data_IF_731070868512
#
_entry.id   IF_731070868512
#
_cell.length_a   1.000
_cell.length_b   1.000
_cell.length_c   1.000
_cell.angle_alpha   90.00
_cell.angle_beta   90.00
_cell.angle_gamma   90.00
#
_symmetry.space_group_name_H-M   'P 1'
#
loop_
_entity.id
_entity.type
_entity.pdbx_description
1 polymer ?
2 non-polymer ?
3 non-polymer ?
4 non-polymer ?
5 water ?
#
# COMPACT_ATOMS: atom_id res chain seq x y z
N UNK A 19 14.71 -0.99 -5.00
CA UNK A 19 13.53 -0.41 -4.28
C UNK A 19 13.99 0.32 -3.01
N UNK A 20 14.46 1.57 -3.15
CA UNK A 20 14.99 2.37 -2.02
C UNK A 20 14.64 3.86 -2.14
N UNK A 21 14.08 4.35 -3.25
CA UNK A 21 13.67 5.76 -3.46
C UNK A 21 12.15 5.76 -3.67
N UNK A 22 11.44 6.73 -3.12
CA UNK A 22 10.01 6.99 -3.39
C UNK A 22 9.89 8.22 -4.29
N UNK A 23 9.17 8.06 -5.40
CA UNK A 23 8.88 9.16 -6.36
C UNK A 23 7.37 9.37 -6.40
N UNK A 24 6.91 10.55 -6.80
CA UNK A 24 5.50 10.84 -7.11
C UNK A 24 5.07 9.89 -8.23
N UNK A 25 4.00 9.14 -8.01
CA UNK A 25 3.44 8.17 -8.99
C UNK A 25 3.03 8.89 -10.28
N UNK A 26 2.62 10.16 -10.20
CA UNK A 26 2.03 10.88 -11.37
C UNK A 26 3.14 11.48 -12.26
N UNK A 27 4.28 11.88 -11.71
CA UNK A 27 5.29 12.67 -12.49
C UNK A 27 6.74 12.25 -12.25
N UNK A 28 7.05 11.42 -11.25
CA UNK A 28 8.42 10.95 -11.00
C UNK A 28 9.26 11.86 -10.12
N UNK A 29 8.70 12.96 -9.60
CA UNK A 29 9.40 13.86 -8.65
C UNK A 29 9.99 13.04 -7.49
N UNK A 30 11.26 13.26 -7.14
CA UNK A 30 11.90 12.59 -5.99
C UNK A 30 11.23 13.07 -4.70
N UNK A 31 10.74 12.17 -3.84
CA UNK A 31 9.97 12.59 -2.63
C UNK A 31 10.68 12.10 -1.36
N UNK A 32 11.01 10.82 -1.26
CA UNK A 32 11.57 10.28 0.00
C UNK A 32 12.39 9.01 -0.28
N UNK A 33 12.89 8.40 0.80
CA UNK A 33 13.75 7.19 0.76
C UNK A 33 13.20 6.17 1.75
N UNK A 34 13.36 4.88 1.45
CA UNK A 34 13.04 3.78 2.39
C UNK A 34 13.84 3.97 3.70
N UNK A 35 15.08 4.44 3.62
CA UNK A 35 15.96 4.69 4.80
C UNK A 35 15.31 5.70 5.75
N UNK A 36 14.41 6.54 5.25
CA UNK A 36 13.79 7.66 6.02
C UNK A 36 12.42 7.25 6.59
N UNK A 37 12.00 6.01 6.43
CA UNK A 37 10.77 5.49 7.09
C UNK A 37 10.91 5.68 8.61
N UNK A 38 9.81 6.04 9.28
CA UNK A 38 9.76 6.35 10.72
C UNK A 38 8.66 5.52 11.37
N UNK A 39 8.99 4.58 12.30
CA UNK A 39 7.96 3.85 13.03
C UNK A 39 7.27 4.63 14.18
N UNK A 40 6.42 5.60 13.85
CA UNK A 40 5.53 6.36 14.78
C UNK A 40 4.60 5.38 15.50
N UNK A 41 4.63 5.35 16.84
CA UNK A 41 3.84 4.43 17.66
C UNK A 41 4.18 2.96 17.38
N UNK A 42 5.38 2.70 16.87
CA UNK A 42 5.93 1.34 16.64
C UNK A 42 5.60 0.78 15.26
N UNK A 43 5.04 1.58 14.34
CA UNK A 43 4.72 1.12 12.96
C UNK A 43 4.91 2.30 11.99
N UNK A 44 5.55 2.08 10.84
CA UNK A 44 5.66 3.12 9.78
C UNK A 44 4.34 3.23 9.01
N UNK A 45 3.51 2.16 8.98
CA UNK A 45 2.20 2.17 8.28
C UNK A 45 1.05 2.41 9.26
N UNK A 46 0.19 3.39 8.96
CA UNK A 46 -1.05 3.73 9.70
C UNK A 46 -2.24 3.76 8.72
N UNK A 47 -3.27 2.96 8.96
CA UNK A 47 -4.50 3.01 8.12
C UNK A 47 -5.50 3.95 8.84
N UNK A 48 -5.87 5.05 8.20
CA UNK A 48 -6.64 6.18 8.81
C UNK A 48 -7.78 6.60 7.87
N UNK A 49 -8.78 7.30 8.42
CA UNK A 49 -9.95 7.84 7.70
C UNK A 49 -10.12 9.32 8.01
N UNK A 50 -10.42 10.13 6.99
CA UNK A 50 -10.74 11.56 7.17
C UNK A 50 -12.24 11.71 7.43
N UNK A 51 -12.70 12.91 7.82
CA UNK A 51 -14.13 13.13 8.10
C UNK A 51 -15.05 12.89 6.91
N UNK A 52 -14.52 12.93 5.69
CA UNK A 52 -15.27 12.64 4.44
C UNK A 52 -15.34 11.12 4.19
N UNK A 53 -14.71 10.32 5.07
CA UNK A 53 -14.77 8.84 5.08
C UNK A 53 -13.73 8.20 4.18
N UNK A 54 -12.85 8.98 3.54
CA UNK A 54 -11.77 8.42 2.67
C UNK A 54 -10.76 7.69 3.56
N UNK A 55 -10.38 6.48 3.16
CA UNK A 55 -9.34 5.68 3.85
C UNK A 55 -7.99 5.95 3.19
N UNK A 56 -6.95 6.08 4.00
CA UNK A 56 -5.57 6.26 3.53
C UNK A 56 -4.70 5.25 4.25
N UNK A 57 -3.84 4.58 3.48
CA UNK A 57 -2.69 3.80 3.99
C UNK A 57 -1.52 4.78 4.03
N UNK A 58 -1.19 5.28 5.22
CA UNK A 58 -0.20 6.37 5.40
C UNK A 58 1.11 5.74 5.86
N UNK A 59 2.19 6.06 5.18
CA UNK A 59 3.57 5.73 5.60
C UNK A 59 4.20 6.98 6.21
N UNK A 60 4.79 6.83 7.38
CA UNK A 60 5.47 7.93 8.11
C UNK A 60 6.94 7.94 7.71
N UNK A 61 7.42 9.12 7.33
CA UNK A 61 8.82 9.41 6.99
C UNK A 61 9.32 10.52 7.92
N UNK A 62 10.57 10.37 8.37
CA UNK A 62 11.31 11.42 9.12
C UNK A 62 11.50 12.64 8.20
N UNK A 63 11.70 12.40 6.91
CA UNK A 63 12.21 13.40 5.95
C UNK A 63 11.51 13.16 4.60
N UNK A 64 11.31 14.24 3.85
CA UNK A 64 10.85 14.20 2.44
C UNK A 64 11.33 15.47 1.75
N UNK A 65 11.34 15.45 0.44
CA UNK A 65 11.76 16.58 -0.41
C UNK A 65 10.79 16.65 -1.60
N UNK A 66 10.88 17.70 -2.41
CA UNK A 66 10.14 17.86 -3.68
C UNK A 66 8.65 18.10 -3.44
N UNK A 67 8.26 18.49 -2.23
CA UNK A 67 6.84 18.72 -1.87
C UNK A 67 6.62 20.22 -1.85
N UNK A 68 5.35 20.61 -1.80
CA UNK A 68 4.94 22.01 -1.52
C UNK A 68 3.88 21.91 -0.42
N UNK A 69 4.12 22.58 0.71
CA UNK A 69 3.21 22.58 1.88
C UNK A 69 2.24 23.74 1.74
N UNK A 70 0.94 23.47 1.78
CA UNK A 70 -0.14 24.45 1.48
C UNK A 70 -0.83 24.84 2.79
N UNK A 71 -1.07 26.14 2.97
CA UNK A 71 -1.84 26.71 4.09
C UNK A 71 -1.00 26.81 5.34
N UNK A 72 -1.65 27.17 6.45
CA UNK A 72 -1.06 27.20 7.80
C UNK A 72 -1.42 25.89 8.51
N UNK A 73 -0.59 25.43 9.47
CA UNK A 73 -0.86 24.19 10.20
C UNK A 73 -2.24 24.22 10.88
N UNK A 74 -2.85 23.06 11.03
CA UNK A 74 -4.14 22.85 11.76
C UNK A 74 -4.02 21.61 12.64
N UNK A 75 -4.59 21.65 13.85
CA UNK A 75 -4.70 20.51 14.79
C UNK A 75 -6.00 19.74 14.60
N UNK A 76 -6.96 20.27 13.83
CA UNK A 76 -8.32 19.69 13.68
C UNK A 76 -8.23 18.31 13.00
N UNK A 77 -8.82 17.28 13.62
CA UNK A 77 -8.94 15.90 13.11
C UNK A 77 -7.55 15.24 12.95
N UNK A 78 -6.51 15.74 13.62
CA UNK A 78 -5.15 15.15 13.47
C UNK A 78 -5.20 13.68 13.85
N UNK A 79 -4.65 12.80 13.01
CA UNK A 79 -4.52 11.34 13.30
C UNK A 79 -3.41 11.08 14.32
N UNK A 80 -2.58 12.08 14.60
CA UNK A 80 -1.38 11.91 15.46
C UNK A 80 -1.46 12.96 16.56
N UNK A 81 -1.70 12.48 17.77
CA UNK A 81 -1.91 13.30 18.99
C UNK A 81 -0.72 14.24 19.18
N UNK A 82 -0.98 15.53 19.36
CA UNK A 82 0.05 16.55 19.66
C UNK A 82 0.62 17.17 18.39
N UNK A 83 0.17 16.75 17.19
CA UNK A 83 0.71 17.26 15.92
C UNK A 83 -0.35 18.02 15.14
N UNK A 84 0.07 19.14 14.56
CA UNK A 84 -0.69 19.96 13.59
C UNK A 84 -0.23 19.57 12.19
N UNK A 85 -1.12 19.64 11.19
CA UNK A 85 -0.81 19.16 9.82
C UNK A 85 -0.94 20.30 8.82
N UNK A 86 -0.19 20.19 7.73
CA UNK A 86 -0.36 21.00 6.50
C UNK A 86 -0.43 20.02 5.33
N UNK A 87 -1.26 20.31 4.33
CA UNK A 87 -1.34 19.48 3.10
C UNK A 87 0.01 19.56 2.38
N UNK A 88 0.53 18.40 1.97
CA UNK A 88 1.77 18.25 1.18
C UNK A 88 1.37 17.84 -0.25
N UNK A 89 1.59 18.74 -1.22
CA UNK A 89 1.43 18.44 -2.67
C UNK A 89 2.79 18.06 -3.24
N UNK A 90 2.80 17.24 -4.29
CA UNK A 90 3.97 17.12 -5.19
C UNK A 90 4.32 18.53 -5.65
N UNK A 91 5.55 18.99 -5.39
CA UNK A 91 6.02 20.31 -5.82
C UNK A 91 6.03 20.46 -7.32
N UNK A 92 6.07 19.36 -8.06
CA UNK A 92 6.16 19.37 -9.54
C UNK A 92 4.75 19.41 -10.15
N UNK A 93 3.88 18.45 -9.82
CA UNK A 93 2.59 18.22 -10.56
C UNK A 93 1.38 18.62 -9.72
N UNK A 94 1.55 18.88 -8.42
CA UNK A 94 0.43 19.29 -7.53
C UNK A 94 -0.38 18.11 -7.01
N UNK A 95 -0.02 16.86 -7.31
CA UNK A 95 -0.69 15.64 -6.76
C UNK A 95 -0.68 15.70 -5.22
N UNK A 96 -1.81 15.41 -4.57
CA UNK A 96 -1.87 15.39 -3.08
C UNK A 96 -1.19 14.11 -2.58
N UNK A 97 0.00 14.24 -1.98
CA UNK A 97 0.84 13.07 -1.60
C UNK A 97 0.71 12.76 -0.11
N UNK A 98 0.22 13.70 0.70
CA UNK A 98 -0.05 13.48 2.13
C UNK A 98 0.02 14.77 2.93
N UNK A 99 0.67 14.73 4.08
CA UNK A 99 0.66 15.83 5.07
C UNK A 99 2.03 15.94 5.72
N UNK A 100 2.41 17.17 6.07
CA UNK A 100 3.53 17.45 6.99
C UNK A 100 2.95 17.69 8.38
N UNK A 101 3.51 17.05 9.39
CA UNK A 101 3.11 17.18 10.80
C UNK A 101 4.18 17.96 11.54
N UNK A 102 3.77 18.82 12.46
CA UNK A 102 4.70 19.64 13.29
C UNK A 102 4.03 20.01 14.62
N UNK A 103 4.80 20.60 15.53
CA UNK A 103 4.32 21.11 16.82
C UNK A 103 4.29 20.06 17.93
N UNK A 104 4.75 18.83 17.64
CA UNK A 104 4.69 17.70 18.58
C UNK A 104 6.03 17.49 19.26
N UNK A 105 6.26 16.30 19.83
CA UNK A 105 7.50 15.95 20.56
C UNK A 105 8.01 14.57 20.12
N UNK A 106 9.33 14.42 19.92
CA UNK A 106 10.00 13.11 19.68
C UNK A 106 9.24 12.30 18.61
N UNK A 107 9.28 12.68 17.32
CA UNK A 107 9.94 13.90 16.86
C UNK A 107 9.01 15.12 16.83
N UNK A 108 9.59 16.32 16.71
CA UNK A 108 8.81 17.58 16.56
C UNK A 108 8.01 17.55 15.25
N UNK A 109 8.54 16.96 14.19
CA UNK A 109 7.96 16.99 12.82
C UNK A 109 8.18 15.64 12.11
N UNK A 110 7.33 15.35 11.13
CA UNK A 110 7.45 14.16 10.24
C UNK A 110 6.44 14.32 9.10
N UNK A 111 6.54 13.43 8.12
CA UNK A 111 5.64 13.40 6.95
C UNK A 111 4.80 12.13 7.03
N UNK A 112 3.49 12.28 6.80
CA UNK A 112 2.59 11.14 6.56
C UNK A 112 2.22 11.11 5.08
N UNK A 113 2.78 10.17 4.32
CA UNK A 113 2.58 10.14 2.85
C UNK A 113 1.69 8.96 2.50
N UNK A 114 0.85 9.17 1.48
CA UNK A 114 -0.12 8.14 1.04
C UNK A 114 0.62 7.13 0.15
N UNK A 115 0.75 5.90 0.62
CA UNK A 115 1.61 4.85 0.01
C UNK A 115 1.26 4.67 -1.47
N UNK A 116 -0.03 4.62 -1.83
CA UNK A 116 -0.44 4.29 -3.22
C UNK A 116 -0.25 5.49 -4.17
N UNK A 117 0.16 6.65 -3.68
CA UNK A 117 0.43 7.85 -4.53
C UNK A 117 1.95 7.99 -4.75
N UNK A 118 2.72 7.02 -4.25
CA UNK A 118 4.19 6.97 -4.46
C UNK A 118 4.55 5.74 -5.30
N UNK A 119 5.67 5.81 -6.02
CA UNK A 119 6.29 4.68 -6.75
C UNK A 119 7.66 4.43 -6.15
N UNK A 120 7.92 3.19 -5.76
CA UNK A 120 9.18 2.76 -5.10
C UNK A 120 10.11 2.19 -6.17
N UNK A 121 11.39 2.56 -6.15
CA UNK A 121 12.34 2.05 -7.15
C UNK A 121 13.79 2.29 -6.77
N UNK A 122 14.73 1.96 -7.67
CA UNK A 122 16.16 2.14 -7.40
C UNK A 122 16.58 3.62 -7.39
N UNK A 123 17.64 3.94 -6.63
CA UNK A 123 18.26 5.27 -6.50
C UNK A 123 18.93 5.68 -7.82
N UNK B 20 -12.73 -15.80 -7.25
CA UNK B 20 -12.61 -15.23 -8.63
C UNK B 20 -11.20 -15.44 -9.21
N UNK B 21 -11.09 -15.31 -10.54
CA UNK B 21 -9.82 -15.56 -11.27
C UNK B 21 -9.41 -14.30 -12.02
N UNK B 22 -8.12 -14.20 -12.29
CA UNK B 22 -7.50 -13.16 -13.13
C UNK B 22 -7.09 -13.80 -14.44
N UNK B 23 -7.54 -13.21 -15.55
CA UNK B 23 -7.24 -13.68 -16.92
C UNK B 23 -6.39 -12.62 -17.60
N UNK B 24 -5.57 -13.04 -18.56
CA UNK B 24 -4.84 -12.14 -19.48
C UNK B 24 -5.88 -11.25 -20.18
N UNK B 25 -5.72 -9.94 -20.10
CA UNK B 25 -6.66 -8.95 -20.68
C UNK B 25 -6.68 -9.10 -22.20
N UNK B 26 -5.58 -9.55 -22.81
CA UNK B 26 -5.42 -9.58 -24.28
C UNK B 26 -6.03 -10.88 -24.87
N UNK B 27 -6.02 -12.02 -24.16
CA UNK B 27 -6.47 -13.31 -24.78
C UNK B 27 -7.42 -14.14 -23.91
N UNK B 28 -7.62 -13.82 -22.63
CA UNK B 28 -8.60 -14.49 -21.76
C UNK B 28 -8.07 -15.75 -21.07
N UNK B 29 -6.82 -16.15 -21.31
CA UNK B 29 -6.23 -17.32 -20.61
C UNK B 29 -6.26 -17.06 -19.09
N UNK B 30 -6.68 -18.05 -18.29
CA UNK B 30 -6.57 -18.01 -16.81
C UNK B 30 -5.09 -17.90 -16.42
N UNK B 31 -4.78 -16.93 -15.56
CA UNK B 31 -3.39 -16.68 -15.10
C UNK B 31 -3.27 -16.92 -13.60
N UNK B 32 -4.16 -16.34 -12.78
CA UNK B 32 -4.06 -16.48 -11.31
C UNK B 32 -5.45 -16.34 -10.67
N UNK B 33 -5.49 -16.39 -9.35
CA UNK B 33 -6.74 -16.41 -8.54
C UNK B 33 -6.60 -15.39 -7.41
N UNK B 34 -7.71 -14.78 -7.03
CA UNK B 34 -7.77 -13.88 -5.86
C UNK B 34 -7.30 -14.61 -4.60
N UNK B 35 -7.61 -15.90 -4.46
CA UNK B 35 -7.20 -16.77 -3.32
C UNK B 35 -5.66 -16.74 -3.17
N UNK B 36 -4.94 -16.48 -4.25
CA UNK B 36 -3.45 -16.56 -4.31
C UNK B 36 -2.80 -15.20 -4.13
N UNK B 37 -3.56 -14.14 -3.87
CA UNK B 37 -2.97 -12.82 -3.55
C UNK B 37 -2.02 -12.97 -2.35
N UNK B 38 -0.87 -12.30 -2.41
CA UNK B 38 0.24 -12.47 -1.44
C UNK B 38 0.66 -11.11 -0.92
N UNK B 39 0.45 -10.79 0.39
CA UNK B 39 0.86 -9.50 0.94
C UNK B 39 2.36 -9.41 1.28
N UNK B 40 3.22 -9.33 0.25
CA UNK B 40 4.69 -9.11 0.37
C UNK B 40 4.91 -7.75 1.05
N UNK B 41 5.66 -7.72 2.16
CA UNK B 41 5.91 -6.50 2.95
C UNK B 41 4.64 -5.89 3.50
N UNK B 42 3.59 -6.70 3.66
CA UNK B 42 2.30 -6.30 4.28
C UNK B 42 1.29 -5.73 3.29
N UNK B 43 1.54 -5.77 1.98
CA UNK B 43 0.58 -5.27 0.94
C UNK B 43 0.68 -6.16 -0.30
N UNK B 44 -0.44 -6.55 -0.93
CA UNK B 44 -0.40 -7.28 -2.23
C UNK B 44 -0.13 -6.30 -3.38
N UNK B 45 -0.43 -5.00 -3.21
CA UNK B 45 -0.18 -3.97 -4.27
C UNK B 45 1.12 -3.22 -3.99
N UNK B 46 2.00 -3.17 -4.99
CA UNK B 46 3.28 -2.42 -5.01
C UNK B 46 3.30 -1.52 -6.25
N UNK B 47 3.34 -0.21 -6.07
CA UNK B 47 3.62 0.74 -7.19
C UNK B 47 5.13 0.96 -7.23
N UNK B 48 5.75 0.61 -8.35
CA UNK B 48 7.22 0.51 -8.52
C UNK B 48 7.61 1.23 -9.81
N UNK B 49 8.89 1.60 -9.92
CA UNK B 49 9.49 2.13 -11.18
C UNK B 49 10.80 1.38 -11.45
N UNK B 50 11.08 1.15 -12.73
CA UNK B 50 12.33 0.49 -13.19
C UNK B 50 13.38 1.56 -13.44
N UNK B 51 14.65 1.17 -13.70
CA UNK B 51 15.72 2.14 -13.96
C UNK B 51 15.49 3.05 -15.17
N UNK B 52 14.61 2.65 -16.10
CA UNK B 52 14.22 3.49 -17.27
C UNK B 52 13.09 4.45 -16.89
N UNK B 53 12.62 4.39 -15.63
CA UNK B 53 11.60 5.30 -15.07
C UNK B 53 10.17 4.88 -15.40
N UNK B 54 9.95 3.69 -15.97
CA UNK B 54 8.57 3.23 -16.27
C UNK B 54 7.91 2.81 -14.96
N UNK B 55 6.69 3.28 -14.72
CA UNK B 55 5.93 2.99 -13.47
C UNK B 55 4.97 1.83 -13.71
N UNK B 56 4.91 0.91 -12.78
CA UNK B 56 4.01 -0.26 -12.82
C UNK B 56 3.27 -0.38 -11.48
N UNK B 57 1.98 -0.68 -11.55
CA UNK B 57 1.19 -1.12 -10.38
C UNK B 57 1.16 -2.64 -10.39
N UNK B 58 1.91 -3.25 -9.48
CA UNK B 58 2.16 -4.71 -9.42
C UNK B 58 1.29 -5.30 -8.30
N UNK B 59 0.57 -6.38 -8.60
CA UNK B 59 -0.09 -7.24 -7.58
C UNK B 59 0.74 -8.52 -7.41
N UNK B 60 0.99 -8.90 -6.16
CA UNK B 60 1.76 -10.12 -5.81
C UNK B 60 0.81 -11.28 -5.63
N UNK B 61 1.13 -12.39 -6.31
CA UNK B 61 0.43 -13.69 -6.23
C UNK B 61 1.46 -14.76 -5.85
N UNK B 62 1.06 -15.74 -5.06
CA UNK B 62 1.88 -16.90 -4.65
C UNK B 62 2.19 -17.76 -5.87
N UNK B 63 1.17 -18.00 -6.71
CA UNK B 63 1.23 -18.92 -7.87
C UNK B 63 0.56 -18.24 -9.07
N UNK B 64 0.83 -18.79 -10.23
CA UNK B 64 0.21 -18.42 -11.50
C UNK B 64 0.29 -19.63 -12.44
N UNK B 65 -0.47 -19.57 -13.52
CA UNK B 65 -0.45 -20.58 -14.60
C UNK B 65 -0.57 -19.86 -15.94
N UNK B 66 -0.19 -20.54 -17.01
CA UNK B 66 -0.42 -20.10 -18.40
C UNK B 66 0.53 -19.00 -18.82
N UNK B 67 1.60 -18.77 -18.05
CA UNK B 67 2.65 -17.78 -18.41
C UNK B 67 3.82 -18.52 -19.05
N UNK B 68 4.74 -17.77 -19.63
CA UNK B 68 6.05 -18.26 -20.11
C UNK B 68 7.10 -17.32 -19.52
N UNK B 69 8.03 -17.88 -18.76
CA UNK B 69 9.14 -17.11 -18.11
C UNK B 69 10.34 -17.12 -19.05
N UNK B 70 10.87 -15.94 -19.41
CA UNK B 70 11.94 -15.83 -20.44
C UNK B 70 13.21 -15.32 -19.77
N UNK B 71 14.36 -15.78 -20.27
CA UNK B 71 15.70 -15.36 -19.81
C UNK B 71 16.12 -16.16 -18.59
N UNK B 72 17.34 -15.90 -18.11
CA UNK B 72 17.87 -16.43 -16.84
C UNK B 72 17.50 -15.46 -15.72
N UNK B 73 17.29 -15.96 -14.48
CA UNK B 73 16.99 -15.09 -13.35
C UNK B 73 18.08 -14.02 -13.16
N UNK B 74 17.68 -12.83 -12.73
CA UNK B 74 18.58 -11.68 -12.47
C UNK B 74 18.21 -11.07 -11.12
N UNK B 75 19.24 -10.69 -10.34
CA UNK B 75 19.08 -9.98 -9.05
C UNK B 75 19.11 -8.47 -9.22
N UNK B 76 19.51 -7.98 -10.39
CA UNK B 76 19.76 -6.54 -10.65
C UNK B 76 18.44 -5.76 -10.56
N UNK B 77 18.40 -4.73 -9.69
CA UNK B 77 17.27 -3.78 -9.55
C UNK B 77 16.00 -4.48 -9.08
N UNK B 78 16.11 -5.63 -8.41
CA UNK B 78 14.92 -6.36 -7.92
C UNK B 78 14.11 -5.45 -6.99
N UNK B 79 12.81 -5.36 -7.19
CA UNK B 79 11.89 -4.59 -6.31
C UNK B 79 11.72 -5.32 -4.96
N UNK B 80 12.13 -6.57 -4.87
CA UNK B 80 11.92 -7.42 -3.67
C UNK B 80 13.26 -7.99 -3.23
N UNK B 81 13.78 -7.45 -2.14
CA UNK B 81 15.10 -7.78 -1.55
C UNK B 81 15.19 -9.30 -1.34
N UNK B 82 16.29 -9.89 -1.82
CA UNK B 82 16.62 -11.32 -1.66
C UNK B 82 15.99 -12.21 -2.72
N UNK B 83 15.36 -11.62 -3.75
CA UNK B 83 14.69 -12.35 -4.86
C UNK B 83 15.34 -11.97 -6.19
N UNK B 84 15.56 -12.96 -7.05
CA UNK B 84 15.92 -12.79 -8.48
C UNK B 84 14.63 -12.85 -9.33
N UNK B 85 14.60 -12.15 -10.46
CA UNK B 85 13.38 -12.06 -11.30
C UNK B 85 13.63 -12.61 -12.70
N UNK B 86 12.55 -13.07 -13.35
CA UNK B 86 12.48 -13.41 -14.78
C UNK B 86 11.21 -12.77 -15.35
N UNK B 87 11.24 -12.30 -16.58
CA UNK B 87 10.07 -11.71 -17.29
C UNK B 87 9.03 -12.81 -17.51
N UNK B 88 7.77 -12.52 -17.21
CA UNK B 88 6.59 -13.39 -17.42
C UNK B 88 5.75 -12.84 -18.59
N UNK B 89 5.68 -13.59 -19.70
CA UNK B 89 4.75 -13.34 -20.83
C UNK B 89 3.51 -14.22 -20.67
N UNK B 90 2.38 -13.79 -21.19
CA UNK B 90 1.23 -14.70 -21.43
C UNK B 90 1.73 -15.81 -22.34
N UNK B 91 1.63 -17.08 -21.92
CA UNK B 91 2.09 -18.24 -22.70
C UNK B 91 1.31 -18.37 -24.01
N UNK B 92 0.10 -17.83 -24.04
CA UNK B 92 -0.83 -17.97 -25.18
C UNK B 92 -0.58 -16.86 -26.22
N UNK B 93 -0.59 -15.58 -25.81
CA UNK B 93 -0.59 -14.43 -26.74
C UNK B 93 0.71 -13.60 -26.66
N UNK B 94 1.59 -13.85 -25.69
CA UNK B 94 2.91 -13.19 -25.60
C UNK B 94 2.89 -11.83 -24.89
N UNK B 95 1.73 -11.36 -24.41
CA UNK B 95 1.59 -10.06 -23.68
C UNK B 95 2.52 -10.08 -22.45
N UNK B 96 3.25 -9.00 -22.18
CA UNK B 96 4.09 -8.88 -20.94
C UNK B 96 3.18 -8.67 -19.72
N UNK B 97 3.05 -9.67 -18.85
CA UNK B 97 2.10 -9.64 -17.71
C UNK B 97 2.81 -9.32 -16.39
N UNK B 98 4.13 -9.48 -16.30
CA UNK B 98 4.91 -9.13 -15.10
C UNK B 98 6.19 -9.93 -14.99
N UNK B 99 6.47 -10.45 -13.79
CA UNK B 99 7.76 -11.08 -13.42
C UNK B 99 7.51 -12.22 -12.42
N UNK B 100 8.32 -13.25 -12.52
CA UNK B 100 8.44 -14.33 -11.50
C UNK B 100 9.67 -14.05 -10.64
N UNK B 101 9.52 -14.17 -9.32
CA UNK B 101 10.60 -13.97 -8.32
C UNK B 101 10.93 -15.32 -7.70
N UNK B 102 12.23 -15.55 -7.46
CA UNK B 102 12.74 -16.82 -6.88
C UNK B 102 14.04 -16.58 -6.09
N UNK B 103 14.46 -17.58 -5.32
CA UNK B 103 15.76 -17.61 -4.61
C UNK B 103 15.67 -16.96 -3.24
N UNK B 104 14.47 -16.62 -2.78
CA UNK B 104 14.22 -16.07 -1.44
C UNK B 104 13.82 -17.16 -0.45
N UNK B 105 13.23 -16.77 0.69
CA UNK B 105 12.61 -17.67 1.71
C UNK B 105 11.27 -17.07 2.17
N UNK B 106 10.27 -17.92 2.42
CA UNK B 106 8.96 -17.53 2.99
C UNK B 106 8.37 -16.31 2.25
N UNK B 107 7.92 -16.45 0.99
CA UNK B 107 8.05 -17.68 0.22
C UNK B 107 9.32 -17.73 -0.63
N UNK B 108 9.67 -18.91 -1.13
CA UNK B 108 10.86 -19.08 -2.00
C UNK B 108 10.60 -18.39 -3.34
N UNK B 109 9.35 -18.45 -3.83
CA UNK B 109 8.95 -17.89 -5.15
C UNK B 109 7.56 -17.25 -5.07
N UNK B 110 7.29 -16.34 -6.01
CA UNK B 110 5.99 -15.65 -6.16
C UNK B 110 6.04 -14.84 -7.47
N UNK B 111 4.91 -14.31 -7.87
CA UNK B 111 4.73 -13.51 -9.09
C UNK B 111 4.37 -12.09 -8.71
N UNK B 112 4.95 -11.12 -9.44
CA UNK B 112 4.46 -9.75 -9.49
C UNK B 112 3.81 -9.49 -10.83
N UNK B 113 2.49 -9.35 -10.86
CA UNK B 113 1.75 -9.23 -12.14
C UNK B 113 1.22 -7.80 -12.25
N UNK B 114 1.21 -7.27 -13.47
CA UNK B 114 0.78 -5.88 -13.75
C UNK B 114 -0.74 -5.86 -13.75
N UNK B 115 -1.34 -5.20 -12.74
CA UNK B 115 -2.78 -5.24 -12.46
C UNK B 115 -3.57 -4.84 -13.71
N UNK B 116 -3.15 -3.79 -14.43
CA UNK B 116 -3.85 -3.22 -15.62
C UNK B 116 -3.90 -4.20 -16.79
N UNK B 117 -3.05 -5.23 -16.80
CA UNK B 117 -2.94 -6.19 -17.93
C UNK B 117 -3.73 -7.46 -17.61
N UNK B 118 -4.46 -7.47 -16.49
CA UNK B 118 -5.32 -8.60 -16.07
C UNK B 118 -6.78 -8.16 -16.05
N UNK B 119 -7.69 -9.10 -16.25
CA UNK B 119 -9.15 -8.91 -16.10
C UNK B 119 -9.64 -9.90 -15.04
N UNK B 120 -10.33 -9.41 -14.01
CA UNK B 120 -10.85 -10.24 -12.91
C UNK B 120 -12.30 -10.64 -13.22
N UNK B 121 -12.67 -11.90 -12.99
CA UNK B 121 -14.02 -12.41 -13.28
C UNK B 121 -14.29 -13.75 -12.58
N UNK B 122 -15.49 -14.34 -12.79
CA UNK B 122 -15.84 -15.60 -12.14
C UNK B 122 -15.04 -16.78 -12.71
N UNK B 123 -14.73 -17.75 -11.85
CA UNK B 123 -14.05 -19.03 -12.18
C UNK B 123 -14.78 -19.76 -13.31
N UNK C 18 -10.28 13.12 15.64
CA UNK C 18 -9.32 12.75 14.56
C UNK C 18 -9.15 11.24 14.43
N UNK C 19 -9.04 10.54 15.56
CA UNK C 19 -8.94 9.07 15.68
C UNK C 19 -9.83 8.58 16.83
N UNK C 20 -11.11 8.96 16.80
CA UNK C 20 -12.14 8.66 17.84
C UNK C 20 -12.97 7.43 17.45
N UNK C 21 -13.36 7.33 16.17
CA UNK C 21 -14.16 6.18 15.63
C UNK C 21 -13.20 5.14 15.04
N UNK C 22 -13.42 3.87 15.38
CA UNK C 22 -12.64 2.68 14.93
C UNK C 22 -13.46 1.91 13.89
N UNK C 23 -12.84 1.54 12.76
CA UNK C 23 -13.52 0.89 11.60
C UNK C 23 -12.65 -0.24 11.02
N UNK C 24 -13.28 -1.18 10.32
CA UNK C 24 -12.62 -2.27 9.56
C UNK C 24 -11.68 -1.65 8.51
N UNK C 25 -10.42 -2.07 8.49
CA UNK C 25 -9.37 -1.55 7.56
C UNK C 25 -9.75 -1.91 6.13
N UNK C 26 -10.37 -3.07 5.91
CA UNK C 26 -10.62 -3.63 4.55
C UNK C 26 -11.77 -2.89 3.87
N UNK C 27 -12.92 -2.71 4.55
CA UNK C 27 -14.17 -2.21 3.91
C UNK C 27 -14.69 -0.92 4.57
N UNK C 28 -14.27 -0.62 5.81
CA UNK C 28 -14.63 0.65 6.49
C UNK C 28 -15.87 0.56 7.38
N UNK C 29 -16.45 -0.64 7.55
CA UNK C 29 -17.56 -0.91 8.51
C UNK C 29 -17.24 -0.25 9.87
N UNK C 30 -18.18 0.51 10.43
CA UNK C 30 -18.10 1.06 11.80
C UNK C 30 -18.07 -0.11 12.79
N UNK C 31 -17.07 -0.16 13.68
CA UNK C 31 -16.88 -1.29 14.64
C UNK C 31 -16.98 -0.80 16.10
N UNK C 32 -16.30 0.30 16.49
CA UNK C 32 -16.27 0.78 17.89
C UNK C 32 -15.93 2.28 17.99
N UNK C 33 -15.94 2.82 19.23
CA UNK C 33 -15.77 4.25 19.56
C UNK C 33 -14.63 4.42 20.58
N UNK C 34 -14.05 5.62 20.67
CA UNK C 34 -13.01 6.01 21.67
C UNK C 34 -13.66 6.05 23.06
N UNK C 35 -14.83 6.70 23.16
CA UNK C 35 -15.64 6.81 24.40
C UNK C 35 -15.79 5.43 25.05
N UNK C 36 -16.03 4.39 24.22
CA UNK C 36 -16.05 2.97 24.65
C UNK C 36 -14.60 2.51 24.87
N UNK C 60 -9.30 -2.82 23.56
CA UNK C 60 -10.27 -3.22 24.61
C UNK C 60 -11.42 -2.20 24.66
N UNK C 61 -12.54 -2.54 24.01
CA UNK C 61 -13.78 -1.71 23.95
C UNK C 61 -14.87 -2.39 24.79
N UNK C 62 -15.65 -1.60 25.54
CA UNK C 62 -16.77 -2.08 26.38
C UNK C 62 -17.89 -2.63 25.47
N UNK C 63 -18.17 -1.94 24.36
CA UNK C 63 -19.17 -2.34 23.34
C UNK C 63 -18.53 -2.34 21.95
N UNK C 64 -19.11 -3.11 21.03
CA UNK C 64 -18.79 -3.12 19.58
C UNK C 64 -20.08 -3.35 18.79
N UNK C 65 -20.07 -2.95 17.51
CA UNK C 65 -21.18 -3.17 16.55
C UNK C 65 -20.57 -3.61 15.22
N UNK C 66 -21.40 -4.12 14.30
CA UNK C 66 -21.01 -4.42 12.91
C UNK C 66 -20.16 -5.66 12.78
N UNK C 67 -19.92 -6.40 13.87
CA UNK C 67 -19.16 -7.68 13.85
C UNK C 67 -20.13 -8.84 13.69
N UNK C 68 -19.63 -9.98 13.23
CA UNK C 68 -20.32 -11.30 13.28
C UNK C 68 -19.46 -12.24 14.15
N UNK C 69 -19.94 -12.55 15.36
CA UNK C 69 -19.25 -13.47 16.31
C UNK C 69 -19.55 -14.91 15.89
N UNK C 70 -18.50 -15.68 15.58
CA UNK C 70 -18.61 -17.06 15.02
C UNK C 70 -18.60 -18.08 16.16
N UNK C 87 -14.11 -15.47 18.19
CA UNK C 87 -13.60 -14.86 16.92
C UNK C 87 -14.65 -13.89 16.38
N UNK C 88 -14.24 -12.65 16.10
CA UNK C 88 -15.09 -11.52 15.66
C UNK C 88 -14.72 -11.12 14.22
N UNK C 89 -15.59 -11.46 13.24
CA UNK C 89 -15.45 -11.07 11.82
C UNK C 89 -16.26 -9.80 11.56
N UNK C 90 -15.75 -8.92 10.69
CA UNK C 90 -16.51 -7.77 10.10
C UNK C 90 -17.75 -8.34 9.41
N UNK C 91 -18.94 -7.93 9.84
CA UNK C 91 -20.24 -8.33 9.24
C UNK C 91 -20.36 -7.91 7.77
N UNK C 92 -19.59 -6.90 7.34
CA UNK C 92 -19.70 -6.32 5.98
C UNK C 92 -18.83 -7.11 4.98
N UNK C 93 -17.54 -7.34 5.27
CA UNK C 93 -16.59 -7.94 4.29
C UNK C 93 -16.04 -9.29 4.77
N UNK C 94 -16.21 -9.66 6.05
CA UNK C 94 -15.76 -10.96 6.61
C UNK C 94 -14.32 -10.95 7.14
N UNK C 95 -13.61 -9.81 7.11
CA UNK C 95 -12.24 -9.66 7.67
C UNK C 95 -12.22 -9.96 9.18
N UNK C 96 -11.25 -10.76 9.65
CA UNK C 96 -11.09 -11.20 11.06
C UNK C 96 -10.46 -10.07 11.90
N UNK C 97 -11.28 -9.33 12.66
CA UNK C 97 -10.85 -8.08 13.36
C UNK C 97 -10.35 -8.37 14.77
N UNK C 98 -10.81 -9.45 15.42
CA UNK C 98 -10.40 -9.80 16.80
C UNK C 98 -11.18 -10.95 17.42
N UNK C 99 -11.62 -10.79 18.67
CA UNK C 99 -12.13 -11.88 19.56
C UNK C 99 -13.46 -11.50 20.20
N UNK C 114 -7.74 -5.86 17.06
CA UNK C 114 -6.37 -5.74 16.49
C UNK C 114 -6.24 -4.36 15.82
N UNK C 115 -5.28 -3.53 16.28
CA UNK C 115 -5.10 -2.12 15.81
C UNK C 115 -4.82 -2.10 14.30
N UNK C 116 -4.09 -3.10 13.78
CA UNK C 116 -3.54 -3.12 12.39
C UNK C 116 -4.59 -3.68 11.42
N UNK C 117 -5.71 -4.22 11.91
CA UNK C 117 -6.89 -4.59 11.08
C UNK C 117 -8.02 -3.58 11.28
N UNK C 118 -7.75 -2.53 12.06
CA UNK C 118 -8.66 -1.36 12.24
C UNK C 118 -8.03 -0.13 11.57
N UNK C 119 -8.87 0.89 11.36
CA UNK C 119 -8.46 2.26 10.97
C UNK C 119 -9.26 3.28 11.79
N UNK C 120 -8.64 4.42 12.10
CA UNK C 120 -9.19 5.45 13.03
C UNK C 120 -9.54 6.72 12.26
N UNK C 121 -10.64 7.37 12.66
CA UNK C 121 -11.10 8.66 12.12
C UNK C 121 -11.92 9.44 13.15
N UNK C 122 -12.60 10.55 12.74
CA UNK C 122 -13.41 11.35 13.66
C UNK C 122 -14.81 10.77 13.93
N UNK C 123 -15.58 11.45 14.80
CA UNK C 123 -16.93 11.07 15.27
C UNK C 123 -17.86 10.81 14.08
#
# INVERSE_FOLDING_TARGET
>A
MPLDAGGQNSTQMVLAPGASIFRCRQCGQTISRRDWLLPMGGDHEHVVFNPAGMIFRVWCFSLAQGLRLIGAPSGEFSWFKGYDWTIALCGQCGSHLGWHYEGGSQPQTFFGLIKDRLAEGPAD
>B
MPLDAGGQNSTQMVLAPGASIFRCRQCGQTISRRDWLLPMGGDHEHVVFNPAGMIFRVWCFSLAQGLRLIGAPSGEFSWFKGYDWTIALCGQCGSHLGWHYEGGSQPQTFFGLIKDRLAEGPAD
>C
MPLDAGGQNSTQMVLAPGASIFRCRQCGQTISRRDWLLPMGGDHEHVVFNPAGMIFRVWCFSLAQGLRLIGAPSGEFSWFKGYDWTIALCGQCGSHLGWHYEGGSQPQTFFGLIKDRLAEGPAD
#
